data_IF_048869268733
#
_entry.id   IF_048869268733
#
_cell.length_a   1.000
_cell.length_b   1.000
_cell.length_c   1.000
_cell.angle_alpha   90.00
_cell.angle_beta   90.00
_cell.angle_gamma   90.00
#
_symmetry.space_group_name_H-M   'P 1'
#
loop_
_entity.id
_entity.type
_entity.pdbx_description
1 polymer ?
#
# COMPACT_ATOMS: atom_id res chain seq x y z
N UNK A 1 6.26 -13.01 -9.45
CA UNK A 1 7.17 -11.63 -9.84
C UNK A 1 6.43 -10.89 -9.13
N UNK A 2 7.25 -10.55 -8.17
CA UNK A 2 6.52 -9.35 -7.37
C UNK A 2 7.02 -8.01 -8.08
N UNK A 3 6.34 -7.12 -8.38
CA UNK A 3 6.41 -6.13 -8.80
C UNK A 3 6.30 -5.07 -7.40
N UNK A 4 7.56 -4.30 -7.34
CA UNK A 4 7.75 -3.64 -6.08
C UNK A 4 7.43 -2.11 -6.50
N UNK A 5 6.62 -1.65 -6.18
CA UNK A 5 6.12 -0.01 -6.06
C UNK A 5 6.63 0.97 -4.78
N UNK A 6 7.08 1.95 -5.87
CA UNK A 6 7.48 2.99 -4.71
C UNK A 6 6.01 3.66 -4.00
N UNK A 7 6.61 4.34 -2.87
CA UNK A 7 5.00 5.28 -2.51
C UNK A 7 4.14 6.14 -3.67
N UNK A 8 5.20 6.57 -4.65
CA UNK A 8 4.16 7.68 -5.17
C UNK A 8 3.28 6.82 -6.20
N UNK A 9 3.82 5.25 -6.34
CA UNK A 9 3.26 4.43 -7.25
C UNK A 9 2.02 3.55 -6.37
N UNK A 10 2.24 3.28 -4.96
CA UNK A 10 1.60 2.72 -4.27
C UNK A 10 0.71 3.57 -3.70
N UNK A 11 0.45 4.97 -3.65
CA UNK A 11 -0.45 5.88 -4.07
C UNK A 11 -1.86 5.87 -4.88
N UNK A 12 -0.73 6.23 -5.68
CA UNK A 12 -1.29 6.08 -7.37
C UNK A 12 -2.41 4.77 -7.83
N UNK A 13 -1.93 3.79 -7.41
CA UNK A 13 -2.47 2.78 -7.19
C UNK A 13 -4.07 2.32 -6.37
N UNK A 14 -3.77 2.85 -4.80
CA UNK A 14 -4.89 2.82 -4.18
C UNK A 14 -6.10 3.52 -4.78
N UNK A 15 -5.18 4.70 -5.26
CA UNK A 15 -6.15 6.28 -5.53
C UNK A 15 -5.99 6.86 -4.92
N UNK A 16 -5.17 7.53 -3.62
CA UNK A 16 -4.61 8.09 -2.66
C UNK A 16 -3.61 9.20 -3.02
N UNK A 17 -4.05 10.76 -2.93
CA UNK A 17 -2.99 11.30 -3.25
C UNK A 17 -2.56 11.92 -2.30
N UNK A 18 -1.95 11.50 -0.96
CA UNK A 18 -1.52 12.37 0.05
C UNK A 18 -0.90 11.18 0.94
N UNK A 19 0.52 11.52 1.35
CA UNK A 19 1.39 10.60 2.18
C UNK A 19 1.30 10.16 3.03
N UNK A 20 0.65 11.41 3.93
CA UNK A 20 0.17 10.35 4.71
C UNK A 20 -0.88 9.30 5.16
N UNK A 21 -2.04 9.29 3.91
CA UNK A 21 -2.95 8.38 3.95
C UNK A 21 -2.17 7.06 3.70
N UNK A 22 -0.89 7.02 2.82
CA UNK A 22 -0.09 5.94 2.92
C UNK A 22 0.68 5.60 3.99
N UNK A 23 1.18 6.68 4.60
CA UNK A 23 2.16 6.50 5.74
C UNK A 23 0.90 5.90 6.97
N UNK A 24 -0.45 6.14 7.00
CA UNK A 24 -1.24 5.26 8.15
C UNK A 24 -1.56 4.28 7.72
N UNK A 25 -2.10 3.88 6.29
CA UNK A 25 -2.46 2.19 5.59
C UNK A 25 -0.81 1.53 5.86
N UNK A 26 0.18 2.15 5.75
CA UNK A 26 1.70 1.26 6.25
C UNK A 26 1.66 1.13 7.60
N UNK A 27 1.00 1.80 8.49
CA UNK A 27 0.64 1.59 10.04
C UNK A 27 -0.64 0.63 10.14
N UNK A 28 -1.47 0.72 9.78
CA UNK A 28 -2.59 -0.31 9.57
C UNK A 28 -2.23 -1.98 9.40
N UNK A 29 -0.42 -2.09 8.44
CA UNK A 29 -1.01 -3.82 8.33
C UNK A 29 -0.24 -3.59 6.96
N UNK A 30 0.64 -2.55 6.22
CA UNK A 30 0.97 -2.48 5.16
C UNK A 30 2.33 -3.04 5.13
N UNK A 31 2.61 -4.49 4.19
CA UNK A 31 3.92 -4.57 4.39
C UNK A 31 5.01 -3.73 3.26
N UNK A 32 5.43 -3.08 4.30
CA UNK A 32 6.76 -2.17 3.31
C UNK A 32 8.34 -3.23 3.21
N UNK A 33 8.77 -3.10 2.12
CA UNK A 33 10.32 -3.64 1.61
C UNK A 33 10.86 -2.71 1.58
N UNK A 34 11.94 -2.27 3.26
CA UNK A 34 12.82 -1.15 3.10
C UNK A 34 14.40 -2.04 2.34
N UNK A 35 14.71 -1.08 1.05
CA UNK A 35 15.63 -1.75 0.42
C UNK A 35 17.14 -0.74 0.66
N UNK A 36 17.71 -1.16 1.65
CA UNK A 36 18.82 -0.22 1.23
C UNK A 36 18.36 1.65 2.26
N UNK A 37 18.18 2.44 1.23
CA UNK A 37 17.37 4.02 1.81
C UNK A 37 16.46 3.47 1.69
N UNK A 38 15.98 2.84 0.03
CA UNK A 38 14.70 3.28 -0.28
C UNK A 38 13.54 2.67 0.26
N UNK A 39 12.48 3.02 0.35
CA UNK A 39 11.12 1.66 1.31
C UNK A 39 10.49 1.42 -0.19
N UNK A 40 10.27 0.47 0.09
CA UNK A 40 8.84 0.02 -1.29
C UNK A 40 7.74 -1.00 -0.64
N UNK A 41 7.01 -1.23 -1.98
CA UNK A 41 5.82 -1.92 -1.00
C UNK A 41 5.40 -2.87 -2.29
N UNK A 42 5.31 -3.88 -1.91
CA UNK A 42 4.99 -5.12 -3.03
C UNK A 42 3.58 -4.67 -3.60
N UNK A 43 3.46 -5.03 -4.77
CA UNK A 43 1.86 -4.88 -5.47
C UNK A 43 0.99 -5.71 -4.80
N UNK A 44 1.32 -7.41 -4.41
CA UNK A 44 0.52 -8.36 -3.84
C UNK A 44 0.36 -7.40 -2.67
N UNK A 45 0.79 -7.02 -1.82
CA UNK A 45 1.09 -6.54 -0.33
C UNK A 45 -0.24 -5.61 -0.35
N UNK A 46 -0.73 -4.90 -1.60
CA UNK A 46 -1.51 -3.52 -1.05
C UNK A 46 -2.62 -4.62 -1.61
N UNK A 47 -2.61 -5.54 -2.56
CA UNK A 47 -3.70 -6.37 -2.98
C UNK A 47 -4.38 -7.03 -1.71
N UNK A 48 -3.45 -7.69 -1.05
CA UNK A 48 -3.95 -8.69 -0.03
C UNK A 48 -4.48 -7.43 1.75
N UNK A 49 -3.86 -6.43 1.36
CA UNK A 49 -4.27 -4.96 2.60
C UNK A 49 -5.42 -4.54 1.70
N UNK A 50 -5.58 -4.38 0.43
CA UNK A 50 -6.77 -3.93 -0.18
C UNK A 50 -8.03 -5.13 0.07
N UNK A 51 -8.03 -6.29 0.11
CA UNK A 51 -8.15 -7.51 0.47
C UNK A 51 -9.25 -7.96 1.80
N UNK A 52 -8.37 -7.61 2.74
CA UNK A 52 -8.39 -7.30 3.81
C UNK A 52 -8.99 -6.40 5.03
N UNK A 53 -8.83 -5.50 4.01
CA UNK A 53 -9.37 -3.89 4.31
C UNK A 53 -10.64 -3.75 4.14
N UNK A 54 -11.15 -4.48 2.98
CA UNK A 54 -12.43 -4.25 2.27
C UNK A 54 -13.43 -4.23 3.09
N UNK A 55 -14.02 -3.50 3.66
CA UNK A 55 -15.49 -3.24 3.95
C UNK A 55 -16.50 -2.94 2.70
N UNK A 56 -17.48 -4.65 3.00
CA UNK A 56 -18.22 -3.88 1.91
C UNK A 56 -19.24 -3.28 2.66
N UNK A 57 -19.29 -2.22 2.37
CA UNK A 57 -20.46 -1.06 2.65
C UNK A 57 -21.70 -1.38 1.99
N UNK A 58 -22.38 -2.27 2.55
CA UNK A 58 -23.71 -2.54 2.04
C UNK A 58 -24.71 -1.66 2.86
N UNK A 59 -24.95 -1.05 1.35
CA UNK A 59 -25.94 0.66 1.29
C UNK A 59 -27.28 -0.10 1.31
#
# INVERSE_FOLDING_TARGET
MTEYLSYKQAMKYIGCNSYKTLGKLINESLPIIQVGKTKKISKSAIDEFMKEHQKVINK
#
